data_IF_073576722159
#
_entry.id   IF_073576722159
#
_cell.length_a   1.000
_cell.length_b   1.000
_cell.length_c   1.000
_cell.angle_alpha   90.00
_cell.angle_beta   90.00
_cell.angle_gamma   90.00
#
_symmetry.space_group_name_H-M   'P 1'
#
loop_
_entity.id
_entity.type
_entity.pdbx_description
1 polymer ?
#
# COMPACT_ATOMS: atom_id res chain seq x y z
N UNK A 1 49.15 9.83 -28.75
CA UNK A 1 49.40 8.79 -27.84
C UNK A 1 48.13 8.34 -27.12
N UNK A 2 47.78 6.96 -27.69
CA UNK A 2 46.29 6.25 -27.11
C UNK A 2 46.09 6.22 -26.16
N UNK A 3 45.68 6.96 -24.88
CA UNK A 3 45.23 6.64 -23.92
C UNK A 3 44.39 5.54 -23.38
N UNK A 4 45.49 4.25 -22.86
CA UNK A 4 44.58 2.89 -23.13
C UNK A 4 43.32 3.10 -21.77
N UNK A 5 41.90 2.93 -22.07
CA UNK A 5 41.25 3.10 -21.03
C UNK A 5 41.20 2.10 -19.65
N UNK A 6 41.50 3.09 -18.63
CA UNK A 6 42.08 2.06 -17.43
C UNK A 6 41.15 1.25 -17.23
N UNK A 7 41.26 -0.05 -17.28
CA UNK A 7 40.28 -1.16 -16.53
C UNK A 7 40.54 -0.73 -14.91
N UNK A 8 38.50 -0.63 -14.73
CA UNK A 8 38.70 0.10 -13.16
C UNK A 8 39.44 -1.52 -12.61
N UNK A 9 39.80 -0.83 -11.50
CA UNK A 9 40.63 -2.19 -10.68
C UNK A 9 39.35 -2.62 -9.93
N UNK A 10 39.40 -4.24 -9.42
CA UNK A 10 38.40 -4.58 -8.76
C UNK A 10 38.04 -3.96 -7.24
N UNK A 11 39.21 -3.38 -6.52
CA UNK A 11 39.45 -2.55 -5.27
C UNK A 11 38.42 -1.29 -6.19
N UNK A 12 38.29 -0.22 -7.15
CA UNK A 12 37.83 0.89 -7.17
C UNK A 12 36.15 0.09 -7.62
N UNK A 13 35.78 -0.87 -8.15
CA UNK A 13 34.29 -1.37 -8.33
C UNK A 13 34.01 -1.61 -7.23
N UNK A 14 34.56 -2.06 -6.09
CA UNK A 14 34.20 -2.62 -4.71
C UNK A 14 33.64 -1.13 -4.07
N UNK A 15 34.64 -0.34 -4.06
CA UNK A 15 34.53 1.30 -3.15
C UNK A 15 33.59 1.85 -3.68
N UNK A 16 33.35 2.08 -5.16
CA UNK A 16 32.15 2.30 -5.47
C UNK A 16 30.74 1.65 -5.08
N UNK A 17 30.56 0.42 -5.38
CA UNK A 17 29.14 -0.34 -4.64
C UNK A 17 29.31 -0.31 -2.80
N UNK A 18 30.59 -0.19 -2.21
CA UNK A 18 30.13 0.84 -0.80
C UNK A 18 29.60 1.96 -0.75
N UNK A 19 30.10 2.80 -1.15
CA UNK A 19 29.89 4.55 -1.53
C UNK A 19 28.46 4.02 -1.56
N UNK A 20 27.93 3.44 -2.84
CA UNK A 20 26.52 3.47 -3.13
C UNK A 20 25.37 2.73 -2.23
N UNK A 21 25.86 2.23 -1.26
CA UNK A 21 24.89 1.59 -0.33
C UNK A 21 25.44 2.10 0.85
N UNK A 22 26.46 2.86 1.26
CA UNK A 22 26.36 3.64 2.28
C UNK A 22 25.16 5.00 2.27
N UNK A 23 24.97 5.52 0.96
CA UNK A 23 24.13 6.49 0.12
C UNK A 23 23.10 5.97 0.74
N UNK A 24 22.37 5.23 0.32
CA UNK A 24 21.41 4.46 0.46
C UNK A 24 20.73 4.09 1.91
N UNK A 25 21.72 3.70 2.76
CA UNK A 25 21.34 3.30 4.16
C UNK A 25 21.33 4.64 4.93
N UNK A 26 21.64 5.80 4.29
CA UNK A 26 21.57 7.29 5.22
C UNK A 26 20.66 7.77 4.96
N UNK A 27 19.72 7.48 3.85
CA UNK A 27 18.72 7.92 2.99
C UNK A 27 17.82 7.70 4.09
N UNK A 28 17.67 5.72 4.20
CA UNK A 28 16.66 5.19 4.64
C UNK A 28 16.74 5.77 6.60
N UNK A 29 18.32 5.88 7.02
CA UNK A 29 18.10 6.26 8.61
C UNK A 29 17.16 7.73 8.42
N UNK A 30 17.55 8.48 7.33
CA UNK A 30 17.37 9.96 7.86
C UNK A 30 15.32 9.71 7.44
N UNK A 31 14.91 8.82 6.87
CA UNK A 31 13.42 8.42 6.47
C UNK A 31 12.74 9.17 7.75
N UNK A 32 11.68 9.66 7.60
CA UNK A 32 10.37 10.49 8.83
C UNK A 32 9.76 9.48 9.28
N UNK A 33 9.93 9.04 10.79
CA UNK A 33 8.97 7.65 11.23
C UNK A 33 8.45 8.32 12.04
N UNK A 34 6.91 7.46 11.66
CA UNK A 34 5.98 8.00 12.58
C UNK A 34 5.97 7.07 14.02
N UNK A 35 5.10 7.30 15.82
CA UNK A 35 4.73 6.39 16.32
C UNK A 35 3.88 5.28 16.46
N UNK A 36 4.08 3.71 16.44
CA UNK A 36 3.28 2.73 16.33
C UNK A 36 2.05 3.23 17.22
N UNK A 37 1.60 3.76 17.79
CA UNK A 37 0.82 3.93 18.29
C UNK A 37 0.03 5.09 17.75
N UNK A 38 0.68 6.18 17.10
CA UNK A 38 -0.37 7.08 16.45
C UNK A 38 -0.58 6.31 15.00
N UNK A 39 0.23 5.82 14.28
CA UNK A 39 -0.39 4.54 12.91
C UNK A 39 -1.30 3.66 13.41
N UNK A 40 -1.05 3.39 14.80
CA UNK A 40 -2.39 1.88 14.62
C UNK A 40 -3.85 2.81 14.87
N UNK A 41 -3.45 4.03 16.02
CA UNK A 41 -4.63 4.91 15.97
C UNK A 41 -5.07 5.49 14.52
N UNK A 42 -4.50 5.76 14.08
CA UNK A 42 -4.71 6.46 12.32
C UNK A 42 -5.66 5.17 11.55
N UNK A 43 -4.74 4.00 11.85
CA UNK A 43 -5.51 2.42 10.64
C UNK A 43 -6.96 2.38 11.66
N UNK A 44 -7.18 2.43 12.77
CA UNK A 44 -8.58 1.97 13.82
C UNK A 44 -9.19 3.12 13.40
N UNK A 45 -9.11 4.23 13.21
CA UNK A 45 -9.79 5.74 12.42
C UNK A 45 -10.19 5.18 11.58
N UNK A 46 -9.71 4.90 10.64
CA UNK A 46 -10.04 4.63 9.24
C UNK A 46 -10.65 3.39 8.78
N UNK A 47 -10.40 2.39 9.74
CA UNK A 47 -11.46 1.05 9.78
C UNK A 47 -12.61 1.69 10.50
N UNK A 48 -13.22 2.42 11.00
CA UNK A 48 -13.98 2.57 11.57
C UNK A 48 -15.53 3.63 10.97
N UNK A 49 -14.47 4.35 10.31
CA UNK A 49 -15.09 5.38 9.42
C UNK A 49 -15.65 5.15 8.33
N UNK A 50 -14.78 4.06 7.45
CA UNK A 50 -15.29 3.63 6.06
C UNK A 50 -16.31 2.47 6.55
N UNK A 51 -17.03 2.25 5.74
CA UNK A 51 -18.09 1.25 6.12
C UNK A 51 -17.88 0.39 4.26
N UNK A 52 -17.52 -0.95 5.05
CA UNK A 52 -17.25 -2.02 4.67
C UNK A 52 -18.75 -3.13 4.28
N UNK A 53 -19.19 -3.03 2.81
CA UNK A 53 -20.28 -3.73 2.78
C UNK A 53 -19.93 -5.22 2.62
N UNK A 54 -18.73 -5.95 2.59
CA UNK A 54 -18.40 -7.17 3.06
C UNK A 54 -18.05 -7.75 4.37
N UNK A 55 -18.17 -6.84 5.61
CA UNK A 55 -18.43 -6.93 7.00
C UNK A 55 -19.91 -6.81 7.61
N UNK A 56 -20.41 -7.34 7.34
CA UNK A 56 -22.05 -7.22 7.70
C UNK A 56 -22.35 -7.15 9.07
N UNK A 57 -21.07 -7.90 9.84
CA UNK A 57 -21.46 -8.44 10.89
C UNK A 57 -21.01 -6.65 11.96
N UNK A 58 -20.42 -5.72 11.47
CA UNK A 58 -19.84 -4.64 12.01
C UNK A 58 -20.93 -3.16 11.74
N UNK A 59 -21.15 -3.48 9.61
CA UNK A 59 -21.98 -1.96 8.97
C UNK A 59 -23.33 -2.56 8.61
N UNK A 60 -23.86 -3.35 9.23
CA UNK A 60 -25.28 -4.18 8.99
C UNK A 60 -25.43 -5.01 7.47
N UNK A 61 -26.35 -4.90 6.89
CA UNK A 61 -26.67 -6.01 5.46
C UNK A 61 -26.21 -4.78 4.97
N UNK A 62 -25.56 -5.33 3.32
CA UNK A 62 -25.89 -4.50 2.20
C UNK A 62 -27.45 -4.69 1.59
N UNK A 63 -28.00 -2.64 1.75
CA UNK A 63 -29.30 -2.55 1.10
C UNK A 63 -29.16 -3.55 -0.69
N UNK A 64 -30.34 -3.75 -0.49
CA UNK A 64 -30.81 -4.16 -2.16
C UNK A 64 -30.75 -2.95 -3.23
N UNK A 65 -30.75 -1.60 -3.10
CA UNK A 65 -30.72 -0.48 -3.87
C UNK A 65 -28.93 -0.75 -3.69
N UNK A 66 -28.19 -0.80 -3.04
CA UNK A 66 -26.75 -0.42 -2.49
C UNK A 66 -26.05 -1.39 -3.41
N UNK A 67 -26.04 -2.56 -3.96
CA UNK A 67 -25.46 -4.08 -4.37
C UNK A 67 -25.92 -3.92 -5.69
N UNK A 68 -25.32 -3.08 -6.82
CA UNK A 68 -24.90 -3.14 -8.32
C UNK A 68 -25.38 -4.58 -8.60
N UNK A 69 -25.48 -5.69 -8.23
CA UNK A 69 -24.67 -6.93 -9.11
C UNK A 69 -25.98 -7.65 -7.71
N UNK A 70 -27.21 -7.05 -7.41
CA UNK A 70 -27.88 -8.08 -6.81
C UNK A 70 -29.18 -8.25 -8.13
N UNK A 71 -30.04 -9.70 -7.71
CA UNK A 71 -30.72 -9.79 -8.58
C UNK A 71 -31.92 -8.77 -8.86
N UNK A 72 -32.13 -8.48 -9.91
CA UNK A 72 -33.14 -7.83 -9.94
C UNK A 72 -34.69 -8.15 -9.42
N UNK A 73 -35.30 -7.48 -8.23
CA UNK A 73 -36.60 -7.45 -7.84
C UNK A 73 -37.62 -8.04 -8.82
N UNK A 74 -37.68 -9.44 -8.69
CA UNK A 74 -38.81 -9.92 -9.53
C UNK A 74 -40.39 -9.40 -9.44
N UNK A 75 -40.55 -8.61 -10.16
CA UNK A 75 -42.46 -8.09 -9.70
C UNK A 75 -43.39 -9.41 -9.94
N UNK A 76 -43.55 -9.58 -8.80
CA UNK A 76 -44.70 -10.71 -8.12
C UNK A 76 -46.41 -10.06 -8.44
N UNK A 77 -46.08 -9.49 -9.81
CA UNK A 77 -47.80 -9.24 -10.14
C UNK A 77 -48.44 -10.67 -9.94
N UNK A 78 -49.55 -11.14 -9.00
CA UNK A 78 -50.64 -12.24 -9.10
C UNK A 78 -52.08 -10.92 -9.82
N UNK A 79 -52.26 -11.35 -10.72
CA UNK A 79 -53.33 -10.55 -11.23
C UNK A 79 -54.62 -11.81 -10.91
N UNK A 80 -55.20 -11.22 -10.02
CA UNK A 80 -56.62 -12.03 -9.32
C UNK A 80 -57.78 -11.29 -11.06
#
# INVERSE_FOLDING_TARGET
MSARPHKQSMSELKLRRLTEHNIRLREDLARPRMRVSEASASLIRYCKTTKDHLVPSVWGPVGKGEDPYAPPQKCACVIM
#
